data_IF_876625476045
#
_entry.id   IF_876625476045
#
_cell.length_a   1.000
_cell.length_b   1.000
_cell.length_c   1.000
_cell.angle_alpha   90.00
_cell.angle_beta   90.00
_cell.angle_gamma   90.00
#
_symmetry.space_group_name_H-M   'P 1'
#
loop_
_entity.id
_entity.type
_entity.pdbx_description
1 polymer ?
#
# COMPACT_ATOMS: atom_id res chain seq x y z
N UNK A 1 -91.01 -23.40 -37.34
CA UNK A 1 -89.98 -23.78 -38.21
C UNK A 1 -89.03 -23.10 -37.92
N UNK A 2 -87.99 -23.96 -38.11
CA UNK A 2 -86.32 -24.32 -38.07
C UNK A 2 -85.89 -22.82 -38.24
N UNK A 3 -84.73 -22.57 -37.74
CA UNK A 3 -83.56 -23.05 -37.25
C UNK A 3 -82.37 -21.72 -37.01
N UNK A 4 -81.45 -22.17 -36.60
CA UNK A 4 -79.86 -21.43 -36.55
C UNK A 4 -80.22 -19.99 -36.47
N UNK A 5 -79.33 -19.26 -35.94
CA UNK A 5 -77.78 -19.70 -35.76
C UNK A 5 -76.96 -18.87 -34.52
N UNK A 6 -76.19 -19.01 -33.25
CA UNK A 6 -75.29 -19.30 -33.73
C UNK A 6 -74.11 -18.09 -33.44
N UNK A 7 -74.16 -17.85 -32.23
CA UNK A 7 -73.42 -16.06 -32.08
C UNK A 7 -73.82 -16.20 -30.05
N UNK A 8 -72.51 -17.20 -30.20
CA UNK A 8 -71.24 -17.09 -28.88
C UNK A 8 -70.74 -15.87 -29.09
N UNK A 9 -71.49 -14.63 -28.49
CA UNK A 9 -70.60 -13.07 -28.52
C UNK A 9 -69.78 -13.95 -26.99
N UNK A 10 -68.71 -14.41 -26.88
CA UNK A 10 -67.53 -14.68 -25.87
C UNK A 10 -66.88 -13.11 -25.74
N UNK A 11 -67.33 -13.12 -25.07
CA UNK A 11 -67.16 -11.65 -24.41
C UNK A 11 -65.27 -12.46 -23.02
N UNK A 12 -64.52 -12.21 -24.19
CA UNK A 12 -63.21 -12.59 -23.44
C UNK A 12 -62.94 -11.58 -22.49
N UNK A 13 -62.58 -12.02 -21.48
CA UNK A 13 -62.43 -11.26 -20.04
C UNK A 13 -60.75 -10.63 -20.47
N UNK A 14 -61.07 -8.98 -20.32
CA UNK A 14 -59.75 -8.70 -20.27
C UNK A 14 -59.40 -8.84 -19.13
N UNK A 15 -58.87 -10.08 -18.52
CA UNK A 15 -57.72 -10.05 -17.40
C UNK A 15 -56.36 -9.45 -17.62
N UNK A 16 -56.70 -8.22 -16.78
CA UNK A 16 -55.93 -8.04 -15.83
C UNK A 16 -54.15 -7.88 -16.21
N UNK A 17 -53.48 -7.81 -17.11
CA UNK A 17 -52.47 -7.74 -17.35
C UNK A 17 -51.54 -5.95 -17.08
N UNK A 18 -52.36 -5.05 -16.96
CA UNK A 18 -51.64 -3.88 -16.55
C UNK A 18 -50.56 -4.15 -14.85
N UNK A 19 -51.09 -5.22 -13.94
CA UNK A 19 -50.55 -5.77 -13.05
C UNK A 19 -48.86 -6.26 -13.07
N UNK A 20 -49.28 -7.23 -13.98
CA UNK A 20 -47.69 -8.11 -14.50
C UNK A 20 -47.16 -6.80 -15.10
N UNK A 21 -47.57 -6.23 -15.79
CA UNK A 21 -45.99 -5.24 -16.54
C UNK A 21 -45.36 -4.24 -15.62
N UNK A 22 -45.72 -3.82 -14.24
CA UNK A 22 -45.49 -3.19 -12.80
C UNK A 22 -44.45 -3.92 -12.57
N UNK A 23 -44.79 -5.02 -12.59
CA UNK A 23 -43.71 -6.39 -11.38
C UNK A 23 -42.80 -6.19 -12.39
N UNK A 24 -42.76 -6.67 -13.42
CA UNK A 24 -42.08 -7.04 -14.54
C UNK A 24 -40.43 -5.69 -14.03
N UNK A 25 -41.20 -4.73 -14.70
CA UNK A 25 -40.45 -3.28 -14.63
C UNK A 25 -39.90 -3.10 -13.04
N UNK A 26 -40.42 -3.39 -12.54
CA UNK A 26 -39.95 -3.39 -10.69
C UNK A 26 -38.86 -4.15 -10.43
N UNK A 27 -39.15 -5.37 -10.91
CA UNK A 27 -37.97 -6.53 -10.93
C UNK A 27 -36.56 -6.02 -12.00
N UNK A 28 -36.84 -5.67 -12.78
CA UNK A 28 -35.76 -5.19 -13.59
C UNK A 28 -35.40 -4.03 -13.27
N UNK A 29 -35.74 -2.88 -12.72
CA UNK A 29 -35.37 -1.84 -11.75
C UNK A 29 -34.54 -2.33 -10.26
N UNK A 30 -35.10 -3.31 -9.82
CA UNK A 30 -34.68 -3.98 -8.60
C UNK A 30 -32.97 -4.36 -8.72
N UNK A 31 -32.89 -5.41 -9.90
CA UNK A 31 -31.99 -5.90 -10.57
C UNK A 31 -31.10 -4.88 -10.84
N UNK A 32 -31.37 -3.84 -12.14
CA UNK A 32 -30.89 -3.06 -12.41
C UNK A 32 -29.84 -2.04 -10.90
N UNK A 33 -30.82 -1.79 -9.86
CA UNK A 33 -30.38 -1.59 -9.29
C UNK A 33 -29.10 -1.86 -8.18
N UNK A 34 -29.42 -3.46 -7.99
CA UNK A 34 -28.63 -4.21 -7.08
C UNK A 34 -26.91 -4.30 -8.08
N UNK A 35 -27.04 -4.29 -9.24
CA UNK A 35 -25.60 -4.45 -10.09
C UNK A 35 -25.37 -2.83 -9.99
N UNK A 36 -26.25 -1.83 -10.25
CA UNK A 36 -25.04 -0.52 -9.62
C UNK A 36 -24.61 -0.32 -8.74
N UNK A 37 -25.16 -1.00 -7.24
CA UNK A 37 -24.55 -0.71 -6.18
C UNK A 37 -23.56 -1.77 -6.53
N UNK A 38 -23.41 -3.01 -6.85
CA UNK A 38 -22.32 -3.58 -6.81
C UNK A 38 -21.31 -3.29 -7.63
N UNK A 39 -21.13 -2.20 -8.77
CA UNK A 39 -20.35 -1.53 -9.40
C UNK A 39 -19.79 -0.43 -8.53
N UNK A 40 -20.56 0.45 -7.82
CA UNK A 40 -19.98 1.54 -7.04
C UNK A 40 -19.61 1.14 -5.88
N UNK A 41 -19.77 0.13 -4.85
CA UNK A 41 -18.70 -0.98 -3.86
C UNK A 41 -17.73 -1.62 -4.78
N UNK A 42 -17.11 -2.05 -5.77
CA UNK A 42 -16.43 -2.80 -6.28
C UNK A 42 -15.56 -1.60 -6.52
N UNK A 43 -15.88 -0.27 -7.13
CA UNK A 43 -14.96 0.98 -7.28
C UNK A 43 -13.99 1.43 -6.13
N UNK A 44 -14.69 1.86 -5.12
CA UNK A 44 -14.43 1.78 -3.63
C UNK A 44 -13.15 0.53 -2.84
N UNK A 45 -13.63 -0.47 -3.62
CA UNK A 45 -12.60 -1.25 -2.77
C UNK A 45 -11.19 -1.35 -3.72
N UNK A 46 -11.56 -1.04 -5.48
CA UNK A 46 -10.04 -0.78 -6.04
C UNK A 46 -9.90 1.03 -6.20
N UNK A 47 -10.70 1.63 -5.27
CA UNK A 47 -9.63 2.61 -4.92
C UNK A 47 -8.86 2.96 -3.47
N UNK A 48 -9.11 2.10 -2.80
CA UNK A 48 -8.77 1.36 -1.35
C UNK A 48 -6.95 0.93 -1.54
N UNK A 49 -7.44 0.01 -2.24
CA UNK A 49 -6.30 -1.04 -3.37
C UNK A 49 -4.96 -0.40 -3.49
N UNK A 50 -5.73 0.91 -5.11
CA UNK A 50 -4.74 1.27 -5.30
C UNK A 50 -3.65 2.51 -4.73
N UNK A 51 -4.49 3.10 -3.60
CA UNK A 51 -4.37 3.55 -2.71
C UNK A 51 -3.18 2.94 -1.65
N UNK A 52 -3.19 2.07 -1.48
CA UNK A 52 -2.67 1.48 -0.55
C UNK A 52 -1.49 0.72 -0.97
N UNK A 53 -1.58 0.22 -2.23
CA UNK A 53 -0.23 -0.15 -3.27
C UNK A 53 0.75 1.20 -3.51
N UNK A 54 -0.39 2.51 -3.90
CA UNK A 54 0.98 3.81 -4.20
C UNK A 54 1.42 4.07 -2.24
N UNK A 55 1.08 4.13 -1.13
CA UNK A 55 1.53 4.18 -0.20
C UNK A 55 2.59 3.24 0.01
N UNK A 56 2.39 2.08 -0.11
CA UNK A 56 3.44 1.03 0.22
C UNK A 56 4.97 1.71 -1.12
N UNK A 57 4.41 1.46 -2.42
CA UNK A 57 5.36 1.83 -3.42
C UNK A 57 6.53 3.21 -3.60
N UNK A 58 5.75 4.15 -2.68
CA UNK A 58 6.66 5.64 -2.24
C UNK A 58 6.88 4.91 -0.62
N UNK A 59 6.51 4.46 0.13
CA UNK A 59 7.54 3.66 1.30
C UNK A 59 9.27 3.09 0.71
N UNK A 60 9.06 2.29 0.03
CA UNK A 60 9.84 1.45 -0.55
C UNK A 60 10.68 2.41 -1.48
N UNK A 61 10.17 2.92 -2.30
CA UNK A 61 11.10 4.31 -2.90
C UNK A 61 12.07 5.18 -1.94
N UNK A 62 11.22 5.32 -1.10
CA UNK A 62 12.06 6.46 -0.06
C UNK A 62 13.04 5.41 0.52
N UNK A 63 13.06 4.64 0.58
CA UNK A 63 13.76 3.29 1.71
C UNK A 63 15.01 3.31 0.44
N UNK A 64 15.11 3.32 -0.81
CA UNK A 64 16.02 3.28 -2.00
C UNK A 64 16.94 4.33 -2.35
N UNK A 65 15.87 5.89 -1.70
CA UNK A 65 16.74 6.88 -1.37
C UNK A 65 17.34 7.13 -0.09
N UNK A 66 17.38 6.70 0.98
CA UNK A 66 17.92 6.75 2.17
C UNK A 66 19.44 5.54 1.99
N UNK A 67 18.61 4.37 0.69
CA UNK A 67 19.62 3.40 0.71
C UNK A 67 20.91 4.00 0.10
N UNK A 68 20.49 4.61 -1.19
CA UNK A 68 21.55 5.75 -2.03
C UNK A 68 22.44 6.55 -1.33
N UNK A 69 22.10 7.29 -0.32
CA UNK A 69 22.56 8.43 0.31
C UNK A 69 23.40 7.87 1.42
N UNK A 70 22.94 6.56 2.53
CA UNK A 70 23.83 5.32 2.78
C UNK A 70 25.00 5.26 2.43
N UNK A 71 24.84 4.53 1.31
CA UNK A 71 26.68 4.30 0.26
C UNK A 71 27.12 5.52 0.41
N UNK A 72 26.78 6.68 -0.06
CA UNK A 72 27.60 7.62 -0.60
C UNK A 72 28.39 8.40 0.69
N UNK A 73 27.13 8.53 2.21
CA UNK A 73 28.01 8.73 3.63
C UNK A 73 28.58 7.64 4.17
N UNK A 74 28.84 6.14 3.58
CA UNK A 74 29.38 5.37 4.42
C UNK A 74 30.04 5.56 5.75
N UNK A 75 31.59 6.41 4.69
CA UNK A 75 32.27 6.13 5.16
C UNK A 75 32.00 7.35 6.68
N UNK A 76 31.53 8.23 7.10
CA UNK A 76 30.88 9.06 7.87
C UNK A 76 30.35 8.63 8.86
N UNK A 77 29.61 7.23 9.08
CA UNK A 77 28.74 6.94 9.92
C UNK A 77 29.85 6.37 10.96
N UNK A 78 29.32 6.47 12.15
CA UNK A 78 29.24 6.16 13.59
C UNK A 78 29.42 5.10 13.68
N UNK A 79 30.49 4.00 14.00
CA UNK A 79 30.41 2.52 14.58
C UNK A 79 30.81 2.25 15.65
N UNK A 80 30.27 1.54 16.45
CA UNK A 80 30.37 1.44 17.81
C UNK A 80 29.38 0.51 18.69
N UNK A 81 29.33 0.89 20.11
CA UNK A 81 28.97 0.50 21.07
C UNK A 81 26.81 0.64 21.22
N UNK A 82 26.48 1.61 20.50
CA UNK A 82 25.01 2.22 20.47
C UNK A 82 24.69 1.56 19.30
N UNK A 83 25.41 0.89 18.47
CA UNK A 83 24.45 0.07 17.10
C UNK A 83 23.72 -0.82 17.44
N UNK A 84 22.50 -0.69 16.44
CA UNK A 84 21.20 -1.59 17.08
C UNK A 84 21.81 -2.80 16.87
N UNK A 85 21.71 -3.87 17.37
CA UNK A 85 22.15 -5.18 16.48
C UNK A 85 20.56 -5.56 16.60
N UNK A 86 20.57 -6.54 15.26
CA UNK A 86 19.69 -7.16 14.68
C UNK A 86 19.58 -8.79 14.55
N UNK A 87 19.13 -9.54 14.68
CA UNK A 87 18.76 -10.70 14.32
C UNK A 87 17.66 -11.30 13.57
N UNK A 88 18.55 -12.00 12.33
CA UNK A 88 17.29 -12.37 11.28
C UNK A 88 15.85 -12.48 11.64
N UNK A 89 15.50 -13.05 12.64
CA UNK A 89 13.98 -13.05 12.45
C UNK A 89 13.11 -11.63 13.16
N UNK A 90 13.80 -10.77 13.66
CA UNK A 90 13.31 -9.44 14.30
C UNK A 90 13.02 -8.63 12.87
N UNK A 91 11.88 -7.70 13.18
CA UNK A 91 10.91 -7.46 12.10
C UNK A 91 10.94 -5.66 12.95
N UNK A 92 12.02 -4.41 12.04
CA UNK A 92 12.54 -3.76 12.18
C UNK A 92 11.25 -2.63 11.68
N UNK A 93 10.60 -1.86 13.12
CA UNK A 93 9.05 -1.42 13.07
C UNK A 93 10.41 0.25 13.03
N UNK A 94 9.07 1.55 12.06
CA UNK A 94 10.02 2.66 11.64
C UNK A 94 9.98 3.40 12.89
N UNK A 95 9.15 3.57 14.02
CA UNK A 95 9.20 3.82 15.60
C UNK A 95 10.40 3.66 16.79
N UNK A 96 10.98 2.20 16.41
CA UNK A 96 12.16 1.87 16.93
C UNK A 96 13.34 2.59 16.50
N UNK A 97 13.31 2.31 14.93
CA UNK A 97 14.35 2.68 14.30
C UNK A 97 14.37 4.43 14.24
N UNK A 98 13.56 5.33 14.25
CA UNK A 98 13.56 6.62 14.23
C UNK A 98 14.53 7.11 15.64
N UNK A 99 13.68 6.44 16.22
CA UNK A 99 14.01 6.92 17.75
C UNK A 99 15.46 6.71 18.67
N UNK A 100 16.48 5.71 17.54
CA UNK A 100 17.12 5.51 17.97
C UNK A 100 18.57 6.70 17.87
N UNK A 101 19.67 6.59 17.85
CA UNK A 101 20.81 8.12 18.36
C UNK A 101 21.55 8.20 17.52
N UNK A 102 21.80 6.97 16.69
CA UNK A 102 22.42 6.90 15.38
C UNK A 102 21.74 6.78 13.84
N UNK A 103 20.49 7.28 14.36
CA UNK A 103 19.47 7.14 12.84
C UNK A 103 19.74 8.73 12.27
N UNK A 104 20.10 8.39 10.92
CA UNK A 104 20.35 9.83 10.14
C UNK A 104 18.51 9.95 9.68
N UNK A 105 18.17 10.78 9.63
CA UNK A 105 16.84 11.25 9.08
C UNK A 105 16.98 12.25 7.87
N UNK A 106 16.51 11.43 6.62
CA UNK A 106 16.59 12.84 5.20
C UNK A 106 15.66 13.87 5.13
N UNK A 107 16.18 15.10 5.50
CA UNK A 107 15.25 15.82 5.09
C UNK A 107 14.73 16.82 3.56
N UNK A 108 15.78 17.20 3.35
CA UNK A 108 16.06 18.35 2.11
C UNK A 108 15.58 16.95 0.55
N UNK A 109 16.28 15.60 0.39
CA UNK A 109 15.97 14.80 -0.43
C UNK A 109 14.61 14.28 0.11
N UNK A 110 14.14 13.90 0.92
CA UNK A 110 12.73 13.11 1.19
C UNK A 110 11.70 13.56 2.22
N UNK A 111 10.48 13.84 1.64
CA UNK A 111 9.26 14.55 2.23
C UNK A 111 9.04 14.38 3.25
N UNK A 112 9.03 14.90 4.42
CA UNK A 112 8.19 14.88 5.55
C UNK A 112 9.25 14.02 6.60
N UNK A 113 10.41 13.81 6.62
CA UNK A 113 11.35 12.95 7.00
C UNK A 113 11.04 11.74 7.12
N UNK A 114 10.62 11.02 6.32
CA UNK A 114 10.52 9.64 5.69
C UNK A 114 10.78 9.11 5.04
N UNK A 115 12.53 8.95 5.48
CA UNK A 115 13.72 8.10 4.49
C UNK A 115 14.52 8.28 5.77
N UNK A 116 14.87 6.90 6.43
CA UNK A 116 15.83 7.11 7.41
C UNK A 116 17.26 5.57 7.00
N UNK A 117 18.04 6.13 7.16
CA UNK A 117 18.93 4.76 7.60
C UNK A 117 19.83 4.96 9.17
N UNK A 118 20.34 4.18 9.08
CA UNK A 118 21.04 3.58 10.41
C UNK A 118 22.08 2.54 10.47
N UNK A 119 22.91 2.95 10.76
CA UNK A 119 24.36 1.59 11.19
C UNK A 119 23.46 0.72 12.45
N UNK A 120 23.50 -0.27 11.79
CA UNK A 120 23.24 -1.66 12.25
C UNK A 120 24.24 -3.18 12.75
N UNK A 121 24.16 -3.80 13.93
CA UNK A 121 25.08 -5.06 13.45
C UNK A 121 24.00 -5.96 13.20
N UNK A 122 24.03 -6.84 12.22
CA UNK A 122 23.26 -8.30 11.84
C UNK A 122 24.29 -9.38 11.95
N UNK A 123 24.40 -10.18 12.68
CA UNK A 123 24.93 -11.57 12.49
C UNK A 123 26.67 -11.74 12.47
N UNK A 124 26.68 -10.53 13.56
CA UNK A 124 28.20 -10.04 13.86
C UNK A 124 28.90 -9.72 13.23
N UNK A 125 28.38 -8.81 11.46
CA UNK A 125 28.85 -7.87 10.91
C UNK A 125 27.97 -6.41 10.56
N UNK A 126 28.76 -5.68 9.95
CA UNK A 126 27.95 -4.38 10.04
C UNK A 126 27.49 -4.09 8.60
N UNK A 127 26.13 -3.47 9.09
CA UNK A 127 25.43 -3.57 8.32
C UNK A 127 25.02 -1.76 8.28
N UNK A 128 24.16 -1.28 7.33
CA UNK A 128 23.36 -0.28 7.02
C UNK A 128 22.18 -0.51 6.66
N UNK A 129 20.91 -0.36 7.15
CA UNK A 129 19.71 -1.02 6.88
C UNK A 129 18.90 0.88 6.98
N UNK A 130 18.37 0.92 6.20
CA UNK A 130 17.44 2.18 5.22
C UNK A 130 15.80 1.29 5.15
N UNK A 131 15.07 2.28 5.39
CA UNK A 131 13.79 2.41 5.59
C UNK A 131 12.87 3.30 4.88
N UNK A 132 12.41 3.71 4.45
CA UNK A 132 11.16 4.76 4.08
C UNK A 132 9.73 4.50 4.80
N UNK A 133 8.90 5.88 4.88
CA UNK A 133 7.73 5.42 5.72
C UNK A 133 7.23 6.37 4.84
N UNK A 134 5.28 6.12 5.11
CA UNK A 134 4.72 7.36 4.51
C UNK A 134 3.91 7.68 5.77
N UNK A 135 4.08 9.24 5.82
CA UNK A 135 3.80 9.69 7.17
C UNK A 135 3.04 10.72 6.70
N UNK A 136 1.67 11.20 7.24
CA UNK A 136 0.75 11.99 7.20
C UNK A 136 0.34 12.90 8.37
N UNK A 137 0.38 14.13 7.94
CA UNK A 137 0.60 15.09 9.29
C UNK A 137 1.32 15.42 9.75
N UNK A 138 3.19 15.10 9.06
CA UNK A 138 3.90 15.44 10.20
C UNK A 138 3.94 16.86 10.92
N UNK A 139 3.09 17.82 10.25
CA UNK A 139 3.25 19.54 10.71
C UNK A 139 2.39 19.66 12.31
N UNK A 140 2.32 18.33 12.45
CA UNK A 140 0.79 18.49 13.75
C UNK A 140 0.98 17.57 14.97
N UNK A 141 1.16 17.71 16.30
CA UNK A 141 1.48 16.21 17.52
C UNK A 141 0.66 15.52 17.02
N UNK A 142 0.18 14.69 15.98
CA UNK A 142 -0.47 13.09 15.46
C UNK A 142 -0.09 13.05 14.33
N UNK A 143 1.56 12.72 14.41
CA UNK A 143 2.56 12.00 13.13
C UNK A 143 1.35 10.31 12.90
N UNK A 144 1.03 10.69 11.72
CA UNK A 144 0.46 8.73 11.58
C UNK A 144 0.92 8.11 10.48
N UNK A 145 1.77 7.13 10.80
CA UNK A 145 2.35 6.19 9.85
C UNK A 145 1.50 5.46 9.07
N UNK A 146 1.31 5.19 7.82
CA UNK A 146 0.68 5.11 6.77
C UNK A 146 0.79 3.90 6.23
N UNK A 147 2.28 3.62 5.43
CA UNK A 147 2.95 2.75 5.05
C UNK A 147 4.88 2.93 5.44
N UNK A 148 5.14 1.27 5.37
CA UNK A 148 6.69 1.25 5.82
C UNK A 148 7.01 0.43 4.29
N UNK A 149 8.47 0.46 4.29
CA UNK A 149 9.05 -0.16 3.79
C UNK A 149 9.41 -1.54 4.19
N UNK A 150 10.11 -2.26 3.25
CA UNK A 150 10.33 -3.55 3.69
C UNK A 150 12.02 -2.76 3.94
N UNK A 151 12.80 -3.34 4.87
CA UNK A 151 14.59 -2.83 5.36
C UNK A 151 15.04 -2.93 4.41
N UNK A 152 15.98 -2.37 3.74
CA UNK A 152 17.11 -2.47 2.75
C UNK A 152 18.61 -2.13 3.50
N UNK A 153 19.03 -3.57 3.32
CA UNK A 153 20.28 -3.81 4.56
C UNK A 153 21.48 -3.54 3.08
N UNK A 154 22.42 -2.66 3.40
CA UNK A 154 23.52 -2.42 2.73
C UNK A 154 24.99 -2.75 3.72
N UNK A 155 25.77 -3.32 2.37
CA UNK A 155 27.15 -3.67 3.08
C UNK A 155 27.69 -2.82 2.07
N UNK A 156 28.69 -2.19 2.34
CA UNK A 156 29.65 -1.82 2.03
C UNK A 156 31.24 -2.52 2.24
N UNK A 157 31.76 -3.28 1.11
CA UNK A 157 33.14 -3.53 0.98
C UNK A 157 33.92 -2.88 -0.12
N UNK A 158 35.04 -2.82 1.26
CA UNK A 158 36.15 -1.89 0.61
C UNK A 158 37.20 -3.08 -0.15
N UNK A 159 37.44 -2.72 -1.76
CA UNK A 159 38.09 -4.17 -1.95
C UNK A 159 39.52 -3.03 -2.06
N UNK A 160 40.85 -3.99 -1.18
CA UNK A 160 42.06 -3.37 -1.30
C UNK A 160 42.63 -3.18 -2.48
N UNK A 161 42.28 -3.85 -2.97
CA UNK A 161 42.78 -4.45 -4.66
C UNK A 161 43.08 -3.50 -6.04
N UNK A 162 41.90 -2.93 -5.57
CA UNK A 162 41.27 -2.08 -7.17
C UNK A 162 40.67 -0.34 -6.70
N UNK A 163 40.81 -0.27 -5.02
CA UNK A 163 40.27 1.26 -4.81
C UNK A 163 38.21 1.28 -5.63
N UNK A 164 37.64 0.37 -5.62
CA UNK A 164 36.84 0.10 -5.98
C UNK A 164 35.86 -0.18 -4.74
N UNK A 165 34.92 0.80 -4.02
CA UNK A 165 33.61 0.64 -3.74
C UNK A 165 33.00 -0.78 -3.87
N UNK A 166 32.47 -1.61 -3.28
CA UNK A 166 31.67 -2.81 -4.13
C UNK A 166 30.42 -2.68 -2.69
N UNK A 167 29.19 -1.94 -2.96
CA UNK A 167 27.91 -2.34 -2.34
C UNK A 167 27.23 -3.43 -2.36
N UNK A 168 26.96 -4.42 -1.44
CA UNK A 168 26.07 -5.45 -1.80
C UNK A 168 25.22 -5.04 -0.89
N UNK A 169 23.67 -5.21 -1.68
CA UNK A 169 22.52 -4.69 -1.25
C UNK A 169 21.40 -5.95 -1.28
N UNK A 170 21.23 -5.93 0.01
CA UNK A 170 20.16 -6.94 0.38
C UNK A 170 18.77 -6.31 0.63
N UNK A 171 17.50 -7.25 -0.74
CA UNK A 171 16.27 -6.70 0.32
C UNK A 171 15.92 -8.14 0.99
N UNK A 172 14.84 -7.97 1.85
CA UNK A 172 14.22 -8.87 2.36
C UNK A 172 12.49 -8.36 2.09
#
# INVERSE_FOLDING_TARGET
MECEQGGDMQLRPRTQEQGAALVVVMALLASALIIGVICVQSAFVDERLASNYRASTLAQMRAEIAASQAVASFSELEWGSNVLTINSDQTLRWEDVVAHPLTTLLGDDCEHDSCLFTPIERDGQPWVVALGAVITNANTDSETLLAQSLPVFIKVEESEESHQTQATVVWH
#
